data_IF_834630330189
#
_entry.id   IF_834630330189
#
_cell.length_a   1.000
_cell.length_b   1.000
_cell.length_c   1.000
_cell.angle_alpha   90.00
_cell.angle_beta   90.00
_cell.angle_gamma   90.00
#
_symmetry.space_group_name_H-M   'P 1'
#
loop_
_entity.id
_entity.type
_entity.pdbx_description
1 polymer ?
#
# COMPACT_ATOMS: atom_id res chain seq x y z
N UNK A 1 30.42 -17.41 -16.10
CA UNK A 1 29.10 -17.97 -15.88
C UNK A 1 28.41 -17.29 -16.53
N UNK A 2 27.28 -18.42 -17.12
CA UNK A 2 26.08 -17.99 -18.16
C UNK A 2 25.16 -16.81 -17.13
N UNK A 3 25.34 -15.20 -16.90
CA UNK A 3 24.45 -14.75 -16.55
C UNK A 3 22.88 -13.87 -17.56
N UNK A 4 22.50 -15.14 -18.19
CA UNK A 4 21.54 -15.14 -19.37
C UNK A 4 20.17 -15.69 -17.99
N UNK A 5 19.03 -15.24 -17.84
CA UNK A 5 17.98 -15.75 -17.60
C UNK A 5 17.56 -17.42 -17.64
N UNK A 6 17.47 -17.94 -16.71
CA UNK A 6 17.07 -19.33 -16.93
C UNK A 6 15.92 -20.14 -15.78
N UNK A 7 14.81 -20.28 -16.91
CA UNK A 7 13.44 -20.48 -15.74
C UNK A 7 13.44 -21.76 -14.76
N UNK A 8 14.17 -23.08 -15.29
CA UNK A 8 14.57 -23.77 -14.30
C UNK A 8 15.08 -23.11 -13.15
N UNK A 9 16.03 -22.95 -13.47
CA UNK A 9 17.14 -22.33 -12.04
C UNK A 9 16.36 -21.00 -11.17
N UNK A 10 15.71 -20.16 -11.74
CA UNK A 10 14.32 -19.24 -11.16
C UNK A 10 13.63 -20.19 -10.58
N UNK A 11 12.96 -21.20 -10.73
CA UNK A 11 12.48 -22.04 -10.40
C UNK A 11 12.85 -23.46 -8.73
N UNK A 12 14.09 -23.51 -8.87
CA UNK A 12 14.69 -23.72 -7.83
C UNK A 12 14.87 -22.88 -6.66
N UNK A 13 15.30 -21.69 -6.92
CA UNK A 13 15.76 -20.37 -6.14
C UNK A 13 14.26 -19.85 -5.65
N UNK A 14 13.13 -20.13 -5.94
CA UNK A 14 12.19 -19.97 -5.49
C UNK A 14 11.66 -20.97 -4.30
N UNK A 15 12.01 -22.18 -5.07
CA UNK A 15 11.72 -23.36 -4.03
C UNK A 15 12.16 -23.34 -2.92
N UNK A 16 13.79 -23.34 -2.74
CA UNK A 16 14.58 -22.52 -1.72
C UNK A 16 14.42 -21.62 -1.09
N UNK A 17 13.77 -20.55 -1.00
CA UNK A 17 13.38 -19.26 -0.77
C UNK A 17 12.12 -19.74 -0.08
N UNK A 18 11.23 -20.61 -0.46
CA UNK A 18 9.84 -20.86 0.20
C UNK A 18 10.23 -21.74 1.49
N UNK A 19 11.28 -22.88 1.02
CA UNK A 19 11.39 -23.61 1.92
C UNK A 19 11.97 -22.97 3.68
N UNK A 20 13.04 -22.45 3.12
CA UNK A 20 13.71 -21.36 3.91
C UNK A 20 12.39 -20.52 4.89
N UNK A 21 11.91 -19.71 4.07
CA UNK A 21 10.68 -18.98 4.92
C UNK A 21 9.59 -19.19 5.25
N UNK A 22 8.56 -20.46 4.38
CA UNK A 22 7.33 -19.92 4.74
C UNK A 22 7.02 -20.40 6.16
N UNK A 23 7.61 -20.86 7.19
CA UNK A 23 7.00 -20.39 8.70
C UNK A 23 7.12 -18.92 8.98
N UNK A 24 8.08 -18.21 8.73
CA UNK A 24 7.65 -16.77 8.73
C UNK A 24 6.96 -16.03 7.76
N UNK A 25 6.34 -16.74 6.89
CA UNK A 25 5.30 -15.89 5.75
C UNK A 25 4.29 -16.32 6.43
N UNK A 26 3.72 -17.34 6.60
CA UNK A 26 3.04 -17.72 7.34
C UNK A 26 2.00 -17.10 8.42
N UNK A 27 3.16 -16.92 9.47
CA UNK A 27 2.89 -15.90 10.99
C UNK A 27 2.99 -14.66 10.71
N UNK A 28 3.29 -14.21 9.99
CA UNK A 28 2.87 -12.51 9.16
C UNK A 28 1.73 -12.73 8.29
N UNK A 29 1.38 -13.61 7.70
CA UNK A 29 0.06 -13.48 7.02
C UNK A 29 -1.06 -13.67 7.96
N UNK A 30 -0.89 -14.92 9.05
CA UNK A 30 -1.98 -15.40 10.04
C UNK A 30 -1.97 -14.01 11.08
N UNK A 31 -0.85 -13.15 11.18
CA UNK A 31 -0.96 -11.77 12.16
C UNK A 31 -2.20 -10.72 11.14
N UNK A 32 -1.59 -10.56 10.22
CA UNK A 32 -2.18 -9.38 9.18
C UNK A 32 -3.52 -9.78 8.66
N UNK A 33 -4.30 -11.09 8.73
CA UNK A 33 -5.64 -11.55 8.94
C UNK A 33 -6.53 -11.56 10.23
N UNK A 34 -5.85 -11.61 10.96
CA UNK A 34 -6.27 -11.73 12.15
C UNK A 34 -7.02 -10.21 12.88
N UNK A 35 -5.90 -9.45 12.37
CA UNK A 35 -5.73 -7.62 12.34
C UNK A 35 -6.68 -7.18 10.81
N UNK A 36 -6.72 -7.65 10.16
CA UNK A 36 -7.51 -7.35 8.84
C UNK A 36 -8.96 -7.57 9.16
N UNK A 37 -9.32 -9.10 10.04
CA UNK A 37 -10.67 -9.54 10.58
C UNK A 37 -11.50 -8.62 11.62
N UNK A 38 -10.50 -8.07 12.58
CA UNK A 38 -10.59 -7.47 13.92
C UNK A 38 -10.92 -6.33 13.37
N UNK A 39 -10.68 -5.72 12.14
CA UNK A 39 -10.82 -4.36 11.98
C UNK A 39 -12.20 -4.73 11.25
N UNK A 40 -12.57 -4.91 10.19
CA UNK A 40 -13.28 -5.62 9.14
C UNK A 40 -15.06 -5.61 9.88
N UNK A 41 -15.10 -7.17 10.73
CA UNK A 41 -16.23 -6.56 11.39
C UNK A 41 -16.67 -6.38 11.98
N UNK A 42 -16.30 -5.52 12.96
CA UNK A 42 -17.49 -4.95 14.14
C UNK A 42 -18.26 -3.95 13.18
N UNK A 43 -18.31 -3.70 11.65
CA UNK A 43 -19.59 -3.26 11.33
C UNK A 43 -20.75 -4.03 11.30
N UNK A 44 -20.75 -5.46 11.69
CA UNK A 44 -21.63 -6.65 11.46
C UNK A 44 -22.26 -6.80 12.67
N UNK A 45 -21.84 -6.30 13.40
CA UNK A 45 -22.06 -6.43 15.17
C UNK A 45 -23.10 -5.74 15.29
N UNK A 46 -23.08 -4.62 14.71
CA UNK A 46 -24.58 -3.17 15.25
C UNK A 46 -25.57 -3.50 14.63
N UNK A 47 -27.01 -3.03 15.05
CA UNK A 47 -28.33 -2.88 14.26
C UNK A 47 -28.05 -1.87 13.43
N UNK A 48 -27.59 -0.83 14.03
CA UNK A 48 -27.63 0.80 13.72
C UNK A 48 -25.52 1.13 13.01
N UNK A 49 -25.99 2.08 12.25
CA UNK A 49 -24.90 2.60 11.57
C UNK A 49 -23.91 3.44 13.55
N UNK A 50 -22.63 2.78 13.26
CA UNK A 50 -21.66 3.50 14.06
C UNK A 50 -20.34 4.07 13.15
N UNK A 51 -20.33 5.25 13.06
CA UNK A 51 -19.01 6.22 12.37
C UNK A 51 -17.74 5.51 12.92
N UNK A 52 -17.85 5.28 13.74
CA UNK A 52 -16.61 4.41 14.79
C UNK A 52 -16.22 2.83 13.47
N UNK A 53 -17.33 2.19 13.61
CA UNK A 53 -17.03 1.64 13.02
C UNK A 53 -16.73 1.27 11.35
N UNK A 54 -17.07 2.38 11.14
CA UNK A 54 -17.03 2.71 9.38
C UNK A 54 -15.50 2.96 9.17
N UNK A 55 -15.16 4.31 9.97
CA UNK A 55 -14.08 4.33 10.02
C UNK A 55 -12.74 3.39 10.29
N UNK A 56 -13.24 2.82 11.13
CA UNK A 56 -12.28 1.34 12.02
C UNK A 56 -12.03 0.43 10.21
N UNK A 57 -13.09 0.38 9.80
CA UNK A 57 -13.36 -0.87 8.25
C UNK A 57 -12.88 0.14 7.10
N UNK A 58 -12.70 1.17 6.97
CA UNK A 58 -12.17 1.91 5.73
C UNK A 58 -10.33 1.88 6.15
N UNK A 59 -10.17 2.26 7.88
CA UNK A 59 -8.88 2.07 8.50
C UNK A 59 -8.07 1.00 7.77
N UNK A 60 -8.76 -0.39 7.87
CA UNK A 60 -8.81 -1.67 7.66
C UNK A 60 -7.57 -1.97 6.75
N UNK A 61 -7.68 -1.15 5.33
CA UNK A 61 -7.14 -1.02 4.00
C UNK A 61 -5.72 -0.45 4.42
N UNK A 62 -5.68 0.86 5.44
CA UNK A 62 -4.22 1.44 5.31
C UNK A 62 -3.25 0.56 6.45
N UNK A 63 -4.10 -0.14 7.28
CA UNK A 63 -3.14 -0.31 8.43
C UNK A 63 -2.75 -1.90 7.67
N UNK A 64 -3.79 -2.81 6.79
CA UNK A 64 -2.89 -3.65 6.27
C UNK A 64 -2.06 -3.17 5.20
N UNK A 65 -1.90 -2.35 4.69
CA UNK A 65 -1.62 -1.51 3.35
C UNK A 65 -0.16 -1.43 4.07
N UNK A 66 0.54 -0.68 5.42
CA UNK A 66 1.24 -0.06 6.28
C UNK A 66 2.24 -1.54 6.16
N UNK A 67 1.17 -2.01 7.02
CA UNK A 67 2.33 -3.06 7.74
C UNK A 67 2.49 -4.96 7.03
N UNK A 68 1.44 -5.03 6.34
CA UNK A 68 2.44 -6.09 4.54
C UNK A 68 3.44 -5.41 4.33
N UNK A 69 3.32 -4.41 3.95
CA UNK A 69 4.44 -3.57 2.69
C UNK A 69 5.77 -3.41 3.86
N UNK A 70 5.31 -3.01 4.98
CA UNK A 70 6.56 -2.37 5.85
C UNK A 70 6.86 -3.78 6.36
N UNK A 71 6.17 -4.72 7.21
CA UNK A 71 6.85 -5.79 7.92
C UNK A 71 7.55 -6.72 7.15
N UNK A 72 6.93 -7.71 6.04
CA UNK A 72 7.23 -8.22 4.89
C UNK A 72 8.20 -7.49 3.73
N UNK A 73 8.06 -6.74 3.02
CA UNK A 73 8.97 -6.00 1.78
C UNK A 73 10.45 -5.78 3.13
N UNK A 74 10.52 -5.14 3.80
CA UNK A 74 11.45 -4.32 4.75
C UNK A 74 12.28 -5.50 4.95
N UNK A 75 11.81 -6.49 4.93
CA UNK A 75 13.32 -7.72 4.94
C UNK A 75 13.22 -8.89 3.56
N UNK A 76 12.64 -7.95 2.53
CA UNK A 76 12.64 -9.36 1.89
C UNK A 76 13.94 -9.36 0.68
N UNK A 77 15.10 -8.55 0.84
CA UNK A 77 16.47 -8.41 0.34
C UNK A 77 17.44 -8.32 1.44
N UNK A 78 16.82 -7.94 2.55
CA UNK A 78 17.87 -8.20 4.09
C UNK A 78 19.14 -8.84 3.69
N UNK A 79 18.60 -10.44 3.43
CA UNK A 79 19.70 -11.67 3.20
C UNK A 79 21.09 -11.33 2.34
N UNK A 80 20.93 -10.62 1.05
CA UNK A 80 22.14 -9.87 0.44
C UNK A 80 22.90 -8.85 1.06
N UNK A 81 22.99 -8.41 2.14
CA UNK A 81 23.28 -7.40 2.81
C UNK A 81 23.61 -7.64 3.85
N UNK A 82 22.97 -8.58 4.57
CA UNK A 82 23.16 -8.56 6.19
C UNK A 82 24.49 -9.84 6.54
N UNK A 83 25.96 -9.44 7.01
CA UNK A 83 26.84 -9.96 6.82
C UNK A 83 27.09 -11.45 6.99
N UNK A 84 25.77 -11.92 8.42
CA UNK A 84 26.39 -13.45 7.80
C UNK A 84 25.02 -14.56 6.78
N UNK A 85 24.22 -13.87 6.50
CA UNK A 85 23.52 -14.73 5.16
C UNK A 85 23.55 -14.14 4.02
N UNK A 86 24.91 -12.98 4.00
CA UNK A 86 24.90 -12.24 2.32
C UNK A 86 26.37 -13.33 1.78
N UNK A 87 27.02 -13.93 2.50
CA UNK A 87 28.05 -15.29 1.52
C UNK A 87 27.06 -15.95 1.00
N UNK A 88 26.38 -16.76 2.30
CA UNK A 88 25.73 -18.00 1.45
C UNK A 88 24.84 -17.21 -0.21
N UNK A 89 23.49 -16.55 0.44
CA UNK A 89 23.00 -16.13 -0.25
C UNK A 89 23.59 -15.26 -1.88
N UNK A 90 24.39 -14.91 -1.96
CA UNK A 90 25.24 -14.24 -3.07
C UNK A 90 25.86 -15.64 -3.83
N UNK A 91 26.60 -16.52 -2.89
CA UNK A 91 27.75 -17.55 -3.65
C UNK A 91 26.36 -18.67 -4.00
N UNK A 92 24.70 -18.32 -4.08
CA UNK A 92 23.74 -19.04 -5.05
C UNK A 92 24.53 -19.01 -6.36
N UNK A 93 23.88 -20.44 -7.13
CA UNK A 93 24.14 -19.95 -8.50
C UNK A 93 22.84 -19.65 -9.15
N UNK A 94 22.51 -18.34 -9.48
CA UNK A 94 21.52 -17.67 -10.21
C UNK A 94 22.13 -16.30 -10.21
N UNK A 95 21.40 -15.91 -11.56
CA UNK A 95 21.69 -14.74 -12.40
C UNK A 95 21.15 -13.44 -11.21
N UNK A 96 21.65 -12.38 -11.45
CA UNK A 96 21.49 -10.94 -10.60
C UNK A 96 19.76 -10.90 -10.99
N UNK A 97 18.65 -11.29 -12.20
CA UNK A 97 17.76 -11.10 -12.36
C UNK A 97 17.07 -12.10 -11.70
N UNK A 98 17.21 -13.26 -11.88
CA UNK A 98 16.50 -14.34 -10.97
C UNK A 98 16.81 -13.99 -9.32
N UNK A 99 17.44 -13.44 -8.72
CA UNK A 99 17.20 -13.69 -7.20
C UNK A 99 16.75 -12.26 -6.53
N UNK A 100 16.63 -11.38 -7.93
CA UNK A 100 15.39 -10.02 -8.01
C UNK A 100 14.29 -10.42 -8.20
N UNK A 101 13.95 -11.23 -9.02
CA UNK A 101 12.41 -11.45 -9.41
C UNK A 101 12.08 -12.72 -8.29
N UNK A 102 13.19 -13.48 -7.89
CA UNK A 102 12.23 -14.49 -6.26
C UNK A 102 11.80 -13.28 -5.75
N UNK A 103 12.50 -12.83 -5.13
CA UNK A 103 12.22 -11.39 -4.12
C UNK A 103 11.01 -10.60 -4.46
N UNK A 104 11.16 -10.13 -5.60
CA UNK A 104 9.54 -9.32 -6.53
C UNK A 104 8.57 -10.35 -6.03
N UNK A 105 8.46 -11.82 -6.92
CA UNK A 105 7.35 -12.58 -6.67
C UNK A 105 7.06 -13.43 -5.81
N UNK A 106 7.80 -13.16 -4.21
CA UNK A 106 7.38 -13.40 -3.27
C UNK A 106 6.30 -12.30 -2.51
N UNK A 107 6.95 -11.01 -3.05
CA UNK A 107 6.53 -10.07 -2.28
C UNK A 107 4.91 -9.93 -3.08
N UNK A 108 4.88 -9.52 -4.25
CA UNK A 108 3.48 -9.62 -5.00
C UNK A 108 2.57 -10.81 -4.81
N UNK A 109 3.31 -12.14 -4.72
CA UNK A 109 2.46 -13.25 -3.93
C UNK A 109 1.86 -13.23 -2.51
N UNK A 110 2.43 -12.43 -2.17
CA UNK A 110 2.15 -11.76 -0.70
C UNK A 110 1.16 -10.60 -1.11
N UNK A 111 0.76 -9.62 -1.45
CA UNK A 111 0.81 -8.61 -1.61
C UNK A 111 -1.15 -8.73 -2.26
N UNK A 112 -0.95 -9.02 -3.22
CA UNK A 112 -1.74 -9.56 -4.21
C UNK A 112 -3.13 -9.80 -4.03
N UNK A 113 -2.97 -11.26 -3.28
CA UNK A 113 -4.23 -11.81 -2.40
C UNK A 113 -4.68 -11.27 -1.46
N UNK A 114 -4.12 -10.54 -0.16
CA UNK A 114 -4.30 -9.74 0.56
C UNK A 114 -5.37 -8.60 0.22
N UNK A 115 -4.72 -7.88 -0.82
CA UNK A 115 -5.32 -6.96 -0.89
C UNK A 115 -6.80 -7.61 -2.25
N UNK A 116 -6.98 -8.49 -3.14
CA UNK A 116 -8.44 -8.92 -3.37
C UNK A 116 -9.47 -9.65 -1.99
N UNK A 117 -8.44 -10.18 -1.15
CA UNK A 117 -9.43 -10.42 -0.10
C UNK A 117 -9.90 -9.77 0.77
N UNK A 118 -9.10 -8.55 1.08
CA UNK A 118 -9.74 -6.95 1.82
C UNK A 118 -10.54 -6.80 0.61
N UNK A 119 -10.82 -6.59 -0.23
CA UNK A 119 -12.01 -5.74 -1.27
C UNK A 119 -13.24 -7.02 -1.14
N UNK A 120 -12.43 -8.30 -1.62
CA UNK A 120 -13.81 -9.13 -0.92
C UNK A 120 -14.78 -9.42 0.53
N UNK A 121 -13.71 -9.12 1.14
CA UNK A 121 -14.45 -9.10 2.81
C UNK A 121 -15.63 -7.41 2.80
N UNK A 122 -14.36 -6.55 2.47
CA UNK A 122 -15.15 -5.13 2.21
C UNK A 122 -17.34 -5.48 1.33
N UNK A 123 -16.96 -5.86 0.07
CA UNK A 123 -18.29 -5.74 -0.05
C UNK A 123 -19.11 -6.79 0.32
N UNK A 124 -18.79 -7.94 0.79
CA UNK A 124 -19.52 -8.62 1.64
C UNK A 124 -19.80 -8.19 3.31
N UNK A 125 -19.01 -7.98 4.17
CA UNK A 125 -19.39 -7.21 5.34
C UNK A 125 -20.51 -6.22 5.16
N UNK A 126 -20.02 -4.59 4.24
CA UNK A 126 -21.03 -4.27 3.86
C UNK A 126 -22.41 -4.63 3.45
N UNK A 127 -22.53 -5.70 2.51
CA UNK A 127 -23.75 -6.12 2.19
C UNK A 127 -24.80 -6.68 3.98
N UNK A 128 -23.69 -7.77 4.27
CA UNK A 128 -24.36 -8.02 5.75
C UNK A 128 -24.79 -6.98 6.99
N UNK A 129 -23.87 -6.04 6.82
CA UNK A 129 -24.46 -4.83 8.07
C UNK A 129 -25.48 -4.18 7.24
N UNK A 130 -25.82 -3.54 5.99
CA UNK A 130 -26.63 -2.91 5.32
C UNK A 130 -27.95 -3.67 5.04
N UNK A 131 -28.03 -5.16 5.14
CA UNK A 131 -28.95 -6.04 5.34
C UNK A 131 -29.64 -6.03 6.55
N UNK A 132 -28.97 -5.42 7.69
CA UNK A 132 -29.74 -5.31 8.92
C UNK A 132 -30.46 -3.97 9.61
N UNK A 133 -29.89 -2.93 8.52
CA UNK A 133 -30.91 -1.79 8.63
C UNK A 133 -32.01 -1.45 8.29
N UNK A 134 -32.74 -0.84 8.59
CA UNK A 134 -34.11 -0.57 8.53
C UNK A 134 -33.94 -0.10 6.89
N UNK A 135 -35.09 -0.09 5.53
CA UNK A 135 -34.89 0.49 4.54
C UNK A 135 -34.48 2.17 4.52
N UNK A 136 -34.95 2.92 5.46
CA UNK A 136 -34.80 4.27 5.30
C UNK A 136 -33.60 4.92 5.84
N UNK A 137 -32.61 3.82 6.71
CA UNK A 137 -31.98 4.44 7.45
C UNK A 137 -30.37 5.08 6.46
N UNK A 138 -29.57 5.53 7.16
CA UNK A 138 -28.07 5.76 6.73
C UNK A 138 -27.69 4.03 6.38
N UNK A 139 -26.76 3.72 5.49
CA UNK A 139 -26.00 2.61 5.12
C UNK A 139 -24.73 3.37 4.85
N UNK A 140 -23.58 2.24 4.82
CA UNK A 140 -22.48 2.32 4.84
C UNK A 140 -22.26 2.32 3.47
N UNK A 141 -21.59 3.37 3.04
CA UNK A 141 -21.24 3.51 1.71
C UNK A 141 -19.91 2.06 1.01
N UNK A 142 -20.33 1.91 -0.21
CA UNK A 142 -19.00 1.31 -0.88
C UNK A 142 -18.25 2.02 -0.76
N UNK A 143 -16.47 1.56 -1.17
CA UNK A 143 -15.54 2.44 -1.68
C UNK A 143 -15.79 2.62 -3.05
N UNK A 144 -15.67 4.16 -2.99
CA UNK A 144 -15.92 3.87 -4.80
C UNK A 144 -14.56 3.67 -5.77
N UNK A 145 -14.65 3.23 -6.55
CA UNK A 145 -13.75 2.80 -7.56
C UNK A 145 -12.58 3.48 -7.55
N UNK A 146 -12.73 4.70 -7.98
CA UNK A 146 -11.35 5.61 -8.01
C UNK A 146 -10.84 5.55 -7.04
N UNK A 147 -11.11 5.57 -6.05
CA UNK A 147 -10.79 5.55 -4.76
C UNK A 147 -9.79 4.44 -4.29
N UNK A 148 -10.61 3.20 -4.77
CA UNK A 148 -10.18 1.90 -4.54
C UNK A 148 -8.79 1.62 -5.27
N UNK A 149 -8.72 2.26 -6.77
CA UNK A 149 -7.64 2.20 -7.50
C UNK A 149 -6.67 3.08 -7.54
N UNK A 150 -6.74 4.12 -6.43
CA UNK A 150 -5.64 5.35 -5.77
C UNK A 150 -4.95 4.59 -4.96
N UNK A 151 -6.03 4.01 -3.88
CA UNK A 151 -5.27 2.53 -2.77
C UNK A 151 -4.57 2.32 -3.48
N UNK A 152 -4.28 1.17 -4.62
CA UNK A 152 -4.20 0.11 -5.19
C UNK A 152 -3.06 0.30 -5.44
N UNK A 153 -2.81 1.79 -6.44
CA UNK A 153 -1.28 2.55 -7.06
C UNK A 153 -0.62 3.09 -5.87
N UNK A 154 -0.93 3.80 -4.94
CA UNK A 154 -0.64 4.21 -3.81
C UNK A 154 -0.11 3.49 -2.85
N UNK A 155 -0.44 1.85 -2.49
CA UNK A 155 -0.06 0.80 -2.44
C UNK A 155 1.37 0.61 -2.64
N UNK A 156 1.07 -0.03 -4.36
CA UNK A 156 2.48 -0.39 -4.95
C UNK A 156 4.09 0.78 -4.68
N UNK A 157 3.69 1.97 -5.04
CA UNK A 157 4.16 2.86 -5.20
C UNK A 157 5.32 3.02 -3.17
N UNK A 158 4.41 2.87 -2.28
CA UNK A 158 4.87 2.64 -1.34
C UNK A 158 5.43 0.79 -0.72
N UNK A 159 5.05 -0.31 -1.48
CA UNK A 159 6.01 -0.96 -1.34
C UNK A 159 7.39 -0.81 -2.23
N UNK A 160 6.93 -0.12 -3.38
CA UNK A 160 8.55 -0.29 -4.48
C UNK A 160 9.46 0.96 -3.81
N UNK A 161 8.94 1.92 -2.99
CA UNK A 161 9.98 2.66 -1.73
C UNK A 161 10.92 1.84 -0.78
N UNK A 162 9.84 0.96 -0.04
CA UNK A 162 10.17 -0.11 0.95
C UNK A 162 11.05 -1.11 0.35
N UNK A 163 10.66 -1.70 -0.67
CA UNK A 163 11.49 -2.91 -1.78
C UNK A 163 12.76 -2.28 -1.76
N UNK A 164 12.90 -1.03 -2.50
CA UNK A 164 14.15 -0.24 -2.80
C UNK A 164 15.31 0.05 -1.33
N UNK A 165 14.56 -0.05 -0.03
CA UNK A 165 14.87 0.35 1.10
C UNK A 165 15.78 -0.53 1.33
N UNK A 166 14.58 -1.89 1.27
CA UNK A 166 15.36 -2.99 1.85
C UNK A 166 16.64 -3.79 1.71
N UNK A 167 17.52 -2.95 0.57
CA UNK A 167 18.56 -3.17 -0.40
C UNK A 167 19.51 -2.09 -0.16
N UNK A 168 18.96 -1.27 -0.03
CA UNK A 168 19.98 0.09 0.38
C UNK A 168 20.54 0.11 1.95
N UNK A 169 19.96 -0.18 2.68
CA UNK A 169 20.23 -0.10 4.03
C UNK A 169 20.70 -1.58 4.74
N UNK A 170 22.16 -1.58 4.72
CA UNK A 170 22.34 -2.70 5.61
C UNK A 170 22.17 -3.60 6.86
N UNK A 171 21.98 -2.19 7.72
CA UNK A 171 21.69 -2.41 9.08
C UNK A 171 20.32 -1.87 9.53
N UNK A 172 19.59 -2.04 10.02
CA UNK A 172 18.39 -1.31 10.51
C UNK A 172 17.14 -0.84 9.69
N UNK A 173 17.67 -1.88 8.63
CA UNK A 173 16.73 -1.45 7.10
C UNK A 173 15.85 -1.00 7.07
N UNK A 174 14.21 -1.66 7.68
CA UNK A 174 13.08 -1.32 8.02
C UNK A 174 12.96 0.04 8.91
N UNK A 175 13.79 0.47 9.98
CA UNK A 175 13.70 1.76 10.60
C UNK A 175 14.07 3.14 9.86
N UNK A 176 15.02 3.03 9.07
CA UNK A 176 15.34 3.96 8.17
C UNK A 176 13.96 4.17 7.20
N UNK A 177 14.01 3.19 6.47
CA UNK A 177 12.94 2.93 5.30
C UNK A 177 11.38 3.99 5.90
N UNK A 178 11.25 3.08 7.05
CA UNK A 178 10.30 3.93 7.74
C UNK A 178 10.33 5.33 8.44
N UNK A 179 10.93 5.57 8.78
CA UNK A 179 11.96 7.23 9.06
C UNK A 179 11.78 8.24 8.13
N UNK A 180 12.61 7.58 6.52
CA UNK A 180 12.40 8.37 5.60
C UNK A 180 10.39 8.64 4.93
N UNK A 181 9.90 7.24 4.81
CA UNK A 181 8.54 7.52 4.03
C UNK A 181 7.75 8.45 5.16
N UNK A 182 8.04 8.40 5.94
CA UNK A 182 7.17 9.14 7.33
C UNK A 182 7.60 10.64 6.74
N UNK A 183 8.77 10.72 7.05
CA UNK A 183 9.26 12.29 6.65
C UNK A 183 8.83 12.79 4.93
N UNK A 184 8.92 12.15 4.12
CA UNK A 184 8.70 12.21 2.72
C UNK A 184 6.96 12.41 2.74
N UNK A 185 6.34 11.40 3.35
CA UNK A 185 5.00 11.91 3.46
C UNK A 185 4.34 12.64 4.10
N UNK A 186 4.88 13.22 4.98
CA UNK A 186 4.84 14.35 5.91
C UNK A 186 4.74 15.52 5.19
N UNK A 187 5.77 15.53 4.30
CA UNK A 187 6.65 16.95 3.68
C UNK A 187 5.78 17.11 2.71
N UNK A 188 4.83 15.62 1.56
CA UNK A 188 4.07 16.10 0.71
C UNK A 188 2.75 16.54 0.54
N UNK A 189 2.34 16.11 1.73
CA UNK A 189 1.18 15.78 2.58
C UNK A 189 0.84 17.31 2.97
N UNK A 190 1.46 17.84 3.58
CA UNK A 190 1.89 19.56 3.87
C UNK A 190 1.86 20.31 2.97
N UNK A 191 2.83 19.83 2.02
CA UNK A 191 2.58 21.16 0.86
C UNK A 191 1.46 20.98 0.12
N UNK A 192 0.94 19.77 -0.22
CA UNK A 192 -0.33 19.26 -1.00
C UNK A 192 -1.63 20.01 -0.23
N UNK A 193 -1.85 20.09 0.91
CA UNK A 193 -2.65 21.05 1.83
C UNK A 193 -2.62 22.21 1.83
N UNK A 194 -1.31 22.68 2.09
CA UNK A 194 -0.91 24.34 1.63
C UNK A 194 -1.57 24.77 0.14
N UNK A 195 -1.28 23.83 -0.43
CA UNK A 195 -1.35 24.68 -2.03
C UNK A 195 -2.85 24.41 -2.61
N UNK A 196 -3.36 23.28 -1.64
CA UNK A 196 -4.82 23.23 -2.66
C UNK A 196 -5.56 24.01 -1.21
N UNK A 197 -5.37 24.39 -0.31
CA UNK A 197 -5.92 25.53 0.52
C UNK A 197 -5.64 27.37 -0.20
N UNK A 198 -4.08 27.28 -0.66
CA UNK A 198 -4.20 28.29 -1.60
C UNK A 198 -5.14 28.56 -2.87
N UNK A 199 -4.92 27.52 -3.49
CA UNK A 199 -5.57 27.32 -5.16
C UNK A 199 -7.54 27.59 -4.72
N UNK A 200 -7.56 26.91 -3.65
CA UNK A 200 -9.26 27.11 -3.29
C UNK A 200 -9.11 28.49 -2.52
N UNK A 201 -8.44 28.87 -2.71
CA UNK A 201 -8.68 30.78 -1.48
C UNK A 201 -9.13 30.22 -0.24
N UNK A 202 -8.75 29.53 0.62
CA UNK A 202 -8.81 29.32 1.90
C UNK A 202 -10.21 28.88 2.58
N UNK A 203 -10.94 27.33 1.85
CA UNK A 203 -12.13 27.02 2.18
C UNK A 203 -12.46 26.67 3.45
N UNK A 204 -13.31 26.67 4.23
CA UNK A 204 -13.45 26.35 5.60
C UNK A 204 -13.41 25.08 6.08
N UNK A 205 -13.44 24.12 4.76
CA UNK A 205 -13.09 22.75 4.84
C UNK A 205 -12.57 22.13 3.77
N UNK A 206 -11.50 21.53 3.54
CA UNK A 206 -11.10 20.71 2.48
C UNK A 206 -10.60 19.20 2.71
N UNK A 207 -10.87 18.39 2.53
CA UNK A 207 -10.58 17.44 2.20
C UNK A 207 -9.72 16.97 0.83
N UNK A 208 -8.73 16.51 1.09
CA UNK A 208 -7.97 16.04 -0.13
C UNK A 208 -7.06 15.17 0.12
N UNK A 209 -6.97 14.25 -0.68
CA UNK A 209 -5.10 13.72 -0.71
C UNK A 209 -4.20 13.74 -2.01
N UNK A 210 -3.28 13.53 -2.24
CA UNK A 210 -2.18 13.67 -2.83
C UNK A 210 -2.97 13.20 -4.19
N UNK A 211 -2.50 13.24 -5.29
CA UNK A 211 -2.61 12.83 -6.48
C UNK A 211 -4.46 12.45 -6.47
N UNK A 212 -4.93 13.31 -5.94
CA UNK A 212 -6.75 12.25 -5.70
C UNK A 212 -7.17 13.74 -6.06
N UNK A 213 -8.60 13.55 -6.60
CA UNK A 213 -9.55 14.93 -6.56
C UNK A 213 -9.79 15.53 -5.06
N UNK A 214 -10.42 17.13 -5.07
CA UNK A 214 -10.53 17.84 -3.88
C UNK A 214 -12.07 18.14 -3.54
N UNK A 215 -12.38 17.54 -2.11
CA UNK A 215 -13.44 18.02 -1.40
C UNK A 215 -13.92 19.40 -0.83
N UNK A 216 -14.57 20.29 -1.56
CA UNK A 216 -14.26 21.86 -0.36
C UNK A 216 -15.42 22.03 -0.39
N UNK A 217 -15.58 22.81 0.86
CA UNK A 217 -17.09 23.00 1.53
C UNK A 217 -16.67 24.66 2.07
N UNK A 218 -17.60 25.36 1.83
CA UNK A 218 -17.68 26.74 2.16
C UNK A 218 -18.70 27.25 2.87
N UNK A 219 -18.32 27.29 4.50
CA UNK A 219 -19.33 27.97 5.42
C UNK A 219 -19.70 29.44 5.16
N UNK A 220 -21.33 29.43 4.93
CA UNK A 220 -21.55 31.19 5.10
C UNK A 220 -21.91 31.55 6.24
N UNK A 221 -21.25 32.04 7.36
CA UNK A 221 -21.35 32.35 8.71
C UNK A 221 -21.85 30.82 9.94
N UNK A 222 -21.88 30.76 11.13
CA UNK A 222 -22.28 30.17 11.66
C UNK A 222 -22.81 29.03 12.03
N UNK A 223 -23.72 29.04 10.97
CA UNK A 223 -24.61 27.98 10.66
C UNK A 223 -24.81 26.88 9.71
N UNK A 224 -23.87 26.11 9.83
CA UNK A 224 -23.74 24.94 9.03
C UNK A 224 -24.44 24.06 7.97
N UNK A 225 -26.42 24.27 8.84
CA UNK A 225 -27.14 23.76 7.70
C UNK A 225 -27.66 24.41 6.91
N UNK A 226 -27.27 25.47 6.36
CA UNK A 226 -27.68 27.12 5.27
C UNK A 226 -27.06 27.15 4.26
N UNK A 227 -25.38 26.92 4.00
CA UNK A 227 -24.72 26.94 3.16
C UNK A 227 -23.54 26.38 3.03
N UNK A 228 -23.89 25.35 2.27
CA UNK A 228 -22.91 24.11 1.78
C UNK A 228 -23.34 23.82 0.34
N UNK A 229 -22.19 25.42 -0.13
CA UNK A 229 -21.83 25.03 -1.55
C UNK A 229 -20.78 23.82 -1.93
N UNK A 230 -20.90 22.40 -1.76
CA UNK A 230 -19.96 21.96 -1.49
C UNK A 230 -19.66 21.36 -3.28
N UNK A 231 -18.27 21.75 -3.45
CA UNK A 231 -17.36 21.91 -4.91
C UNK A 231 -16.21 20.58 -4.72
N UNK A 232 -16.75 19.63 -5.61
CA UNK A 232 -16.29 18.67 -6.02
C UNK A 232 -15.63 18.75 -7.69
N UNK A 233 -13.86 19.15 -6.83
CA UNK A 233 -12.93 19.30 -8.36
C UNK A 233 -12.23 17.40 -8.44
N UNK A 234 -13.26 17.27 -9.57
CA UNK A 234 -12.72 15.79 -10.04
C UNK A 234 -11.52 15.69 -11.53
N UNK A 235 -10.61 15.18 -11.14
CA UNK A 235 -9.35 15.09 -12.48
C UNK A 235 -10.57 14.82 -13.69
N UNK A 236 -10.09 15.40 -14.37
CA UNK A 236 -10.63 14.92 -16.07
C UNK A 236 -9.79 13.33 -16.38
N UNK A 237 -10.59 12.49 -17.07
CA UNK A 237 -10.33 10.87 -16.90
C UNK A 237 -9.00 11.30 -17.84
N UNK A 238 -8.43 12.40 -18.46
CA UNK A 238 -7.39 12.12 -19.05
C UNK A 238 -5.99 12.37 -17.95
N UNK A 239 -6.31 13.64 -17.03
CA UNK A 239 -5.70 14.10 -16.16
C UNK A 239 -5.28 12.88 -14.95
N UNK A 240 -6.57 11.81 -14.87
CA UNK A 240 -6.45 10.62 -13.84
C UNK A 240 -5.81 9.73 -14.54
N UNK A 241 -5.59 9.34 -15.98
CA UNK A 241 -4.77 8.26 -16.46
C UNK A 241 -3.29 8.63 -16.76
N UNK A 242 -2.68 10.35 -17.01
CA UNK A 242 -1.48 10.54 -16.67
C UNK A 242 -0.68 10.25 -15.48
N UNK A 243 -1.75 10.99 -14.06
CA UNK A 243 -1.29 10.81 -13.23
C UNK A 243 -1.36 8.91 -12.67
N UNK A 244 -2.08 8.20 -13.03
CA UNK A 244 -1.93 6.74 -13.07
C UNK A 244 -0.56 5.96 -13.19
N UNK A 245 -0.35 6.81 -15.12
CA UNK A 245 0.82 6.22 -15.59
C UNK A 245 2.31 6.89 -15.21
N UNK A 246 1.93 8.10 -14.65
CA UNK A 246 3.30 8.45 -13.67
C UNK A 246 4.04 7.54 -12.36
N UNK A 247 2.68 7.64 -11.76
CA UNK A 247 2.75 6.52 -10.70
C UNK A 247 3.18 4.91 -11.10
N UNK A 248 3.00 4.42 -12.10
CA UNK A 248 3.63 2.95 -12.75
C UNK A 248 4.49 3.41 -13.08
N UNK A 249 5.14 4.55 -13.64
CA UNK A 249 6.60 4.44 -13.90
C UNK A 249 7.56 4.85 -12.41
N UNK A 250 6.64 5.73 -12.02
CA UNK A 250 7.68 6.21 -10.79
C UNK A 250 8.13 4.38 -9.90
N UNK A 251 6.94 3.75 -9.64
CA UNK A 251 7.32 2.27 -9.11
C UNK A 251 8.34 1.16 -9.92
N UNK A 252 8.42 1.09 -10.65
CA UNK A 252 9.14 0.40 -12.30
C UNK A 252 10.16 1.01 -11.98
N UNK A 253 10.36 1.93 -11.89
CA UNK A 253 11.76 3.09 -11.77
C UNK A 253 12.62 2.40 -10.34
N UNK A 254 11.74 2.90 -9.27
CA UNK A 254 12.26 2.00 -7.76
C UNK A 254 12.35 0.69 -7.79
N UNK A 255 11.88 -0.36 -8.46
CA UNK A 255 12.38 -1.30 -8.71
C UNK A 255 13.65 -1.62 -9.75
N UNK A 256 13.88 -0.90 -10.52
CA UNK A 256 14.64 -1.30 -11.30
C UNK A 256 16.23 -0.74 -10.67
N UNK A 257 15.86 0.91 -9.63
CA UNK A 257 17.13 1.23 -9.10
C UNK A 257 17.72 0.22 -7.54
N UNK A 258 16.24 -0.84 -7.40
CA UNK A 258 17.01 -1.91 -6.51
C UNK A 258 17.12 -3.24 -7.33
N UNK A 259 16.97 -3.58 -8.36
CA UNK A 259 17.66 -4.08 -9.51
C UNK A 259 19.09 -4.06 -9.46
N UNK A 260 19.13 -2.64 -10.06
CA UNK A 260 20.94 -2.33 -10.31
C UNK A 260 21.52 -2.32 -8.84
N UNK A 261 20.93 -1.62 -7.85
CA UNK A 261 21.37 -1.66 -6.19
C UNK A 261 22.26 -3.44 -5.93
N UNK A 262 21.44 -4.49 -6.23
CA UNK A 262 21.51 -6.08 -6.14
C UNK A 262 22.81 -6.49 -6.86
N UNK A 263 23.10 -5.51 -8.35
CA UNK A 263 23.92 -6.11 -8.98
C UNK A 263 25.31 -5.68 -8.50
N UNK A 264 25.25 -3.88 -8.39
CA UNK A 264 26.34 -3.86 -7.67
C UNK A 264 27.16 -4.84 -6.38
N UNK A 265 26.22 -5.39 -5.32
CA UNK A 265 26.86 -5.59 -4.51
C UNK A 265 26.88 -6.84 -4.45
N UNK A 266 27.13 -7.62 -5.74
CA UNK A 266 27.59 -9.18 -6.28
C UNK A 266 28.63 -8.77 -6.99
N UNK A 267 29.39 -7.72 -7.12
CA UNK A 267 30.69 -7.18 -7.90
C UNK A 267 31.48 -7.19 -6.80
#
# INVERSE_FOLDING_TARGET
>A
MNQTFNIHRFALVIKLDFSERAKNYLMIAAILLVLLLSMMLPITTSNKPVGFYEALHYMALFVVMIFATSLYTGSAMTHYTAFPTSISSLMLPASNLEKFLSALFFNLVFIVPFLILFFQLHYRTIDVANAQFPANSYKYPYIKPDLAVYFCFTYFMLHSIVFLGSIYFSKRSYVKTAAFIIIAVTVVFTIHIVLAGYLAHYPSHINTLPLAGWEIWYFEGQNIASGVNELHVIHSLTNYRVIQGFTALFILSFWYMAYLRLKEKEV
#
